data_IF_069368089703
#
_entry.id   IF_069368089703
#
_cell.length_a   1.000
_cell.length_b   1.000
_cell.length_c   1.000
_cell.angle_alpha   90.00
_cell.angle_beta   90.00
_cell.angle_gamma   90.00
#
_symmetry.space_group_name_H-M   'P 1'
#
loop_
_entity.id
_entity.type
_entity.pdbx_description
1 polymer ?
#
# COMPACT_ATOMS: atom_id res chain seq x y z
N UNK A 1 62.05 -24.24 -52.63
CA UNK A 1 60.84 -24.01 -52.56
C UNK A 1 59.87 -24.51 -52.01
N UNK A 2 59.27 -24.14 -50.83
CA UNK A 2 58.59 -25.00 -50.25
C UNK A 2 57.50 -23.58 -48.96
N UNK A 3 56.47 -23.07 -49.28
CA UNK A 3 55.90 -21.42 -48.87
C UNK A 3 54.69 -22.57 -47.69
N UNK A 4 55.63 -21.87 -46.49
CA UNK A 4 54.74 -22.40 -45.53
C UNK A 4 53.15 -21.44 -45.64
N UNK A 5 52.29 -21.93 -45.97
CA UNK A 5 51.09 -21.11 -45.99
C UNK A 5 50.47 -20.63 -44.48
N UNK A 6 50.52 -19.19 -44.54
CA UNK A 6 49.97 -18.62 -43.56
C UNK A 6 48.53 -18.79 -43.24
N UNK A 7 47.83 -19.72 -42.54
CA UNK A 7 45.98 -20.09 -42.21
C UNK A 7 46.04 -19.35 -40.85
N UNK A 8 45.39 -18.02 -40.89
CA UNK A 8 44.91 -17.48 -39.44
C UNK A 8 43.53 -18.41 -39.19
N UNK A 9 44.03 -18.78 -37.75
CA UNK A 9 42.90 -19.25 -37.24
C UNK A 9 43.00 -17.87 -36.32
N UNK A 10 41.33 -17.35 -36.80
CA UNK A 10 40.47 -16.50 -36.51
C UNK A 10 39.56 -17.59 -35.82
N UNK A 11 39.59 -18.49 -34.17
CA UNK A 11 38.77 -19.74 -34.15
C UNK A 11 38.40 -18.80 -32.70
N UNK A 12 37.22 -18.80 -32.88
CA UNK A 12 36.11 -18.55 -31.20
C UNK A 12 36.53 -17.46 -30.07
N UNK A 13 35.96 -16.46 -30.48
CA UNK A 13 35.60 -15.45 -29.22
C UNK A 13 34.04 -15.45 -29.71
N UNK A 14 33.29 -16.12 -29.39
CA UNK A 14 31.56 -15.74 -29.62
C UNK A 14 30.86 -16.78 -28.82
N UNK A 15 30.65 -16.46 -27.68
CA UNK A 15 30.24 -17.26 -26.62
C UNK A 15 29.46 -16.10 -25.32
N UNK A 16 29.12 -15.02 -25.66
CA UNK A 16 28.81 -14.38 -24.06
C UNK A 16 27.99 -13.41 -24.24
N UNK A 17 26.72 -13.65 -25.44
CA UNK A 17 26.05 -13.10 -25.56
C UNK A 17 24.63 -13.75 -24.56
N UNK A 18 25.02 -13.44 -23.25
CA UNK A 18 23.60 -14.54 -22.53
C UNK A 18 22.48 -13.65 -22.69
N UNK A 19 21.78 -13.88 -23.89
CA UNK A 19 20.26 -13.19 -24.02
C UNK A 19 19.76 -12.64 -22.68
N UNK A 20 19.18 -11.10 -22.42
CA UNK A 20 18.39 -10.60 -21.51
C UNK A 20 17.08 -11.18 -21.34
N UNK A 21 16.90 -12.40 -20.17
CA UNK A 21 15.69 -13.22 -20.03
C UNK A 21 14.82 -11.95 -19.56
N UNK A 22 13.91 -11.10 -20.51
CA UNK A 22 12.86 -10.52 -19.74
C UNK A 22 11.44 -11.41 -19.52
N UNK A 23 10.92 -11.24 -18.20
CA UNK A 23 9.78 -11.78 -18.05
C UNK A 23 8.61 -10.94 -18.84
N UNK A 24 7.80 -11.77 -19.44
CA UNK A 24 6.55 -10.84 -19.40
C UNK A 24 5.61 -10.26 -18.46
N UNK A 25 4.98 -9.11 -18.42
CA UNK A 25 4.24 -8.50 -17.16
C UNK A 25 3.09 -9.63 -17.14
N UNK A 26 2.93 -9.80 -16.04
CA UNK A 26 1.49 -10.59 -15.12
C UNK A 26 0.40 -9.70 -14.66
N UNK A 27 -0.59 -9.77 -15.89
CA UNK A 27 -1.68 -8.86 -15.21
C UNK A 27 -2.50 -9.99 -14.57
N UNK A 28 -3.61 -9.48 -12.97
CA UNK A 28 -4.36 -10.01 -12.67
C UNK A 28 -5.31 -8.86 -12.77
N UNK A 29 -6.80 -9.54 -13.05
CA UNK A 29 -8.08 -9.16 -12.45
C UNK A 29 -8.72 -9.00 -11.11
N UNK A 30 -8.25 -7.56 -10.33
CA UNK A 30 -8.19 -7.50 -9.24
C UNK A 30 -9.92 -7.14 -9.01
N UNK A 31 -10.89 -7.32 -8.30
CA UNK A 31 -12.19 -6.89 -7.63
C UNK A 31 -11.73 -5.43 -7.12
N UNK A 32 -12.80 -4.45 -7.30
CA UNK A 32 -13.53 -3.43 -6.80
C UNK A 32 -13.37 -3.80 -5.64
N UNK A 33 -12.53 -2.45 -5.00
CA UNK A 33 -13.03 -2.33 -3.25
C UNK A 33 -14.05 -2.43 -3.33
N UNK A 34 -15.17 -2.85 -2.06
CA UNK A 34 -16.33 -2.67 -1.51
C UNK A 34 -16.58 -1.71 0.02
N UNK A 35 -14.89 -1.85 0.16
CA UNK A 35 -15.65 -1.28 1.72
C UNK A 35 -15.85 -0.67 2.09
N UNK A 36 -16.78 0.28 2.89
CA UNK A 36 -17.50 0.70 3.25
C UNK A 36 -17.35 1.23 5.10
N UNK A 37 -16.93 2.53 5.28
CA UNK A 37 -17.35 2.82 7.23
C UNK A 37 -18.54 2.76 7.65
N UNK A 38 -19.03 1.90 8.48
CA UNK A 38 -20.08 1.71 9.28
C UNK A 38 -20.81 2.81 9.71
N UNK A 39 -21.84 3.37 9.80
CA UNK A 39 -21.93 4.68 10.20
C UNK A 39 -22.46 4.52 11.55
N UNK A 40 -22.50 4.99 12.23
CA UNK A 40 -23.11 5.08 13.84
C UNK A 40 -23.81 6.69 14.35
N UNK A 41 -24.87 6.55 14.98
CA UNK A 41 -25.81 7.42 15.84
C UNK A 41 -24.82 8.05 16.52
N UNK A 42 -24.97 9.40 16.87
CA UNK A 42 -24.23 10.17 17.72
C UNK A 42 -22.63 10.18 17.24
N UNK A 43 -22.17 9.75 16.59
CA UNK A 43 -20.92 9.76 15.82
C UNK A 43 -20.56 10.48 14.20
N UNK A 44 -21.84 11.04 14.24
CA UNK A 44 -21.48 11.60 12.42
C UNK A 44 -20.76 12.28 11.91
N UNK A 45 -19.92 13.59 12.99
CA UNK A 45 -18.92 14.34 12.86
C UNK A 45 -17.67 13.42 12.36
N UNK A 46 -17.63 12.34 13.46
CA UNK A 46 -16.34 11.54 13.36
C UNK A 46 -16.72 10.68 12.32
N UNK A 47 -17.45 10.22 11.87
CA UNK A 47 -17.71 9.16 10.36
C UNK A 47 -17.44 9.97 9.17
N UNK A 48 -18.18 11.11 8.84
CA UNK A 48 -17.85 12.19 7.74
C UNK A 48 -16.14 12.50 7.78
N UNK A 49 -15.48 12.40 9.29
CA UNK A 49 -14.23 12.92 9.04
C UNK A 49 -13.07 12.08 8.40
N UNK A 50 -13.46 10.55 8.88
CA UNK A 50 -12.82 9.21 8.68
C UNK A 50 -13.08 8.79 7.44
N UNK A 51 -14.37 9.21 6.64
CA UNK A 51 -14.55 9.25 5.62
C UNK A 51 -13.69 10.25 4.15
N UNK A 52 -13.37 11.48 5.02
CA UNK A 52 -12.73 12.30 4.09
C UNK A 52 -11.24 12.05 4.39
N UNK A 53 -10.53 11.96 5.58
CA UNK A 53 -9.41 11.41 5.88
C UNK A 53 -8.75 10.02 6.13
N UNK A 54 -9.44 9.27 5.96
CA UNK A 54 -9.03 8.00 6.22
C UNK A 54 -9.04 7.25 5.40
N UNK A 55 -9.44 8.07 4.14
CA UNK A 55 -9.72 7.28 2.60
C UNK A 55 -7.95 7.85 1.62
N UNK A 56 -7.44 8.76 2.22
CA UNK A 56 -6.59 9.70 1.45
C UNK A 56 -5.52 8.87 1.01
N UNK A 57 -5.03 8.09 1.68
CA UNK A 57 -3.92 7.34 1.75
C UNK A 57 -3.71 5.86 1.60
N UNK A 58 -4.93 5.24 2.02
CA UNK A 58 -5.54 3.76 1.98
C UNK A 58 -6.65 3.45 1.67
N UNK A 59 -6.93 2.09 1.44
CA UNK A 59 -8.17 1.16 1.50
C UNK A 59 -8.65 1.44 3.24
N UNK A 60 -10.21 1.61 3.18
CA UNK A 60 -10.85 1.56 4.40
C UNK A 60 -10.35 0.00 5.48
N UNK A 61 -10.04 -0.88 4.46
CA UNK A 61 -9.87 -2.61 4.71
C UNK A 61 -8.63 -2.34 5.80
N UNK A 62 -8.06 -1.55 5.45
CA UNK A 62 -7.05 -1.42 7.31
C UNK A 62 -7.76 -1.12 8.59
N UNK A 63 -8.76 -0.49 8.34
CA UNK A 63 -9.31 0.07 9.46
C UNK A 63 -10.71 -1.48 9.92
N UNK A 64 -11.34 -2.00 8.91
CA UNK A 64 -12.47 -2.65 9.05
C UNK A 64 -11.54 -4.36 9.59
N UNK A 65 -10.19 -4.51 9.36
CA UNK A 65 -9.84 -5.96 9.60
C UNK A 65 -9.30 -5.62 10.70
N UNK A 66 -8.72 -4.64 11.47
CA UNK A 66 -8.29 -4.70 12.77
C UNK A 66 -9.03 -5.58 13.57
N UNK A 67 -8.72 -6.29 14.53
CA UNK A 67 -9.08 -6.96 15.62
C UNK A 67 -10.21 -6.09 16.40
N UNK A 68 -11.86 -7.24 16.57
CA UNK A 68 -12.09 -6.07 17.29
C UNK A 68 -12.90 -5.85 18.61
N UNK A 69 -13.34 -4.79 18.57
CA UNK A 69 -13.62 -4.06 20.32
C UNK A 69 -12.25 -4.00 20.81
N UNK A 70 -11.31 -3.33 20.33
CA UNK A 70 -10.21 -2.58 20.97
C UNK A 70 -10.34 -1.83 21.77
N UNK A 71 -11.14 -1.20 21.74
CA UNK A 71 -11.97 0.50 21.89
C UNK A 71 -11.00 1.26 21.97
N UNK A 72 -11.25 2.61 23.16
CA UNK A 72 -10.70 4.04 22.80
C UNK A 72 -9.06 4.05 22.97
N UNK A 73 -8.54 3.33 23.50
CA UNK A 73 -7.07 3.47 23.61
C UNK A 73 -6.20 3.31 22.21
N UNK A 74 -6.73 2.04 21.87
CA UNK A 74 -6.82 1.44 20.39
C UNK A 74 -6.86 2.50 19.65
N UNK A 75 -7.74 3.06 19.08
CA UNK A 75 -8.23 3.95 17.92
C UNK A 75 -7.60 5.46 18.39
N UNK A 76 -7.76 6.07 19.61
CA UNK A 76 -6.85 7.10 20.00
C UNK A 76 -4.98 6.87 19.31
N UNK A 77 -4.67 5.87 19.65
CA UNK A 77 -3.11 5.72 19.24
C UNK A 77 -3.12 5.20 17.69
N UNK A 78 -4.11 4.37 17.36
CA UNK A 78 -4.02 4.45 15.65
C UNK A 78 -4.22 5.69 14.80
N UNK A 79 -5.37 6.38 15.40
CA UNK A 79 -5.47 8.04 15.08
C UNK A 79 -4.35 8.69 14.91
N UNK A 80 -3.42 8.89 16.01
CA UNK A 80 -2.45 10.01 16.81
C UNK A 80 -1.22 9.14 15.56
N UNK A 81 -0.99 8.23 15.26
CA UNK A 81 -0.03 7.17 14.37
C UNK A 81 -0.34 7.61 12.85
N UNK A 82 -0.91 7.86 12.49
CA UNK A 82 -1.57 8.67 11.11
C UNK A 82 -0.78 9.90 10.89
N UNK A 83 -1.72 10.87 12.26
CA UNK A 83 -1.29 12.21 12.49
C UNK A 83 0.35 12.44 12.35
N UNK A 84 1.20 11.57 13.45
CA UNK A 84 1.93 12.16 13.70
C UNK A 84 3.10 11.53 13.11
N UNK A 85 2.98 9.99 13.08
CA UNK A 85 3.86 9.29 12.07
C UNK A 85 3.79 9.72 10.58
N UNK A 86 2.76 9.39 9.61
CA UNK A 86 2.25 9.32 8.42
C UNK A 86 1.89 10.43 8.18
N UNK A 87 1.76 11.77 8.87
CA UNK A 87 1.57 13.14 8.60
C UNK A 87 0.05 13.35 7.65
N UNK A 88 -0.70 12.16 7.95
CA UNK A 88 -2.07 12.51 7.73
C UNK A 88 -2.50 13.82 8.08
N UNK A 89 -2.76 14.85 7.22
CA UNK A 89 -3.04 16.24 7.21
C UNK A 89 -4.56 16.54 8.34
N UNK A 90 -4.86 16.01 9.18
CA UNK A 90 -5.67 16.30 10.02
C UNK A 90 -5.76 16.60 11.66
N UNK A 91 -6.77 17.64 11.68
CA UNK A 91 -6.36 18.81 12.72
C UNK A 91 -7.26 17.87 13.90
N UNK A 92 -6.45 18.74 15.02
CA UNK A 92 -6.45 17.78 16.50
C UNK A 92 -8.67 17.32 16.77
N UNK A 93 -8.91 18.40 16.41
CA UNK A 93 -10.99 17.97 16.63
C UNK A 93 -11.31 17.16 15.81
N UNK A 94 -10.73 16.99 14.30
CA UNK A 94 -11.20 16.18 13.88
C UNK A 94 -10.56 14.41 14.15
N UNK A 95 -9.33 14.63 14.34
CA UNK A 95 -8.62 13.12 14.85
C UNK A 95 -9.23 12.84 15.92
N UNK A 96 -9.65 13.54 17.44
CA UNK A 96 -10.58 13.14 18.70
C UNK A 96 -11.65 12.33 17.80
N UNK A 97 -12.56 13.52 17.25
CA UNK A 97 -13.62 12.73 16.36
C UNK A 97 -13.73 11.82 15.75
N UNK A 98 -12.36 11.46 14.65
CA UNK A 98 -12.31 10.09 14.22
C UNK A 98 -11.84 9.21 15.26
N UNK A 99 -11.18 9.08 16.49
CA UNK A 99 -11.26 8.13 17.42
C UNK A 99 -11.99 7.55 17.96
N UNK A 100 -13.24 9.07 18.61
CA UNK A 100 -14.08 8.41 19.14
C UNK A 100 -15.10 7.41 18.05
N UNK A 101 -15.09 8.06 17.13
CA UNK A 101 -16.22 6.94 16.28
C UNK A 101 -15.30 5.90 15.95
N UNK A 102 -14.38 6.01 15.04
CA UNK A 102 -14.14 4.15 15.19
C UNK A 102 -13.78 3.53 16.66
N UNK A 103 -13.70 3.98 17.56
CA UNK A 103 -13.91 3.21 18.76
C UNK A 103 -15.37 2.63 19.29
N UNK A 104 -16.40 3.67 18.83
CA UNK A 104 -17.92 3.13 19.08
C UNK A 104 -18.21 2.27 17.71
N UNK A 105 -17.56 2.23 16.55
CA UNK A 105 -17.87 1.38 15.18
C UNK A 105 -17.29 0.07 15.66
N UNK A 106 -16.39 0.21 15.89
CA UNK A 106 -14.90 -1.07 15.70
C UNK A 106 -14.17 -1.62 16.68
#
# INVERSE_FOLDING_TARGET
MRHHRFAAAFGSLALLIGGTAWAAPRSYDVPEPTAELLPVQGHEAGFEAAQTYCTMCHSVDYILTQPPGKGAAFWNAEVTKMVKVFRAPIEEAEAKAIAAYLAAAY
#
